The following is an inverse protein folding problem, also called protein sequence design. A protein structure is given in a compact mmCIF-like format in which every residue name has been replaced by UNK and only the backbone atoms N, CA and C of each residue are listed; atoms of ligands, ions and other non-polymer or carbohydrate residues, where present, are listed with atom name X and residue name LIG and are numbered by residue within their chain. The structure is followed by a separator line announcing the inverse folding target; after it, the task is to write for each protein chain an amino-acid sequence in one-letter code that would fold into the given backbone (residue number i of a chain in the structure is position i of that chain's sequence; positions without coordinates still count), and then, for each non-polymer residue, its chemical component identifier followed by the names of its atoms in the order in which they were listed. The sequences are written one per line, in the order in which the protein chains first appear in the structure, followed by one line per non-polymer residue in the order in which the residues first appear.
data_IF_090491441277
#
_entry.id   IF_090491441277
#
_cell.length_a   1.000
_cell.length_b   1.000
_cell.length_c   1.000
_cell.angle_alpha   90.00
_cell.angle_beta   90.00
_cell.angle_gamma   90.00
#
_symmetry.space_group_name_H-M   'P 1'
#
loop_
_entity.id
_entity.type
_entity.pdbx_description
1 polymer ?
#
# COMPACT_ATOMS: atom_id res chain seq x y z
N UNK A 1 -12.09 1.38 -24.01
CA UNK A 1 -13.83 1.22 -24.13
C UNK A 1 -14.19 1.89 -22.78
N UNK A 2 -14.91 3.24 -22.44
CA UNK A 2 -15.95 3.43 -21.38
C UNK A 2 -16.25 2.60 -20.79
N UNK A 3 -16.03 1.31 -20.58
CA UNK A 3 -17.38 0.66 -19.44
C UNK A 3 -17.78 2.23 -18.30
N UNK A 4 -19.08 2.35 -17.92
CA UNK A 4 -19.96 3.36 -17.10
C UNK A 4 -19.77 1.68 -16.56
N UNK A 5 -18.67 1.82 -15.54
CA UNK A 5 -19.25 1.37 -14.02
C UNK A 5 -20.23 1.59 -13.22
N UNK A 6 -21.60 1.53 -12.77
CA UNK A 6 -22.16 2.57 -11.70
C UNK A 6 -21.77 3.23 -10.17
N UNK A 7 -20.53 2.59 -10.32
CA UNK A 7 -19.55 2.43 -8.84
C UNK A 7 -18.13 3.67 -8.94
N UNK A 8 -18.07 3.56 -10.21
CA UNK A 8 -16.26 3.83 -10.52
C UNK A 8 -16.17 5.47 -11.61
N UNK A 9 -15.85 6.29 -11.53
CA UNK A 9 -15.60 6.61 -12.95
C UNK A 9 -13.99 6.45 -13.01
N UNK A 10 -13.55 5.92 -14.45
CA UNK A 10 -12.31 6.13 -14.78
C UNK A 10 -12.26 7.12 -15.88
N UNK A 11 -11.39 8.32 -15.43
CA UNK A 11 -11.58 9.85 -15.86
C UNK A 11 -9.81 9.98 -16.16
N UNK A 12 -9.56 9.32 -17.46
CA UNK A 12 -8.16 9.57 -18.23
C UNK A 12 -7.71 11.15 -18.01
N UNK A 13 -8.41 12.05 -17.76
CA UNK A 13 -7.94 13.66 -17.40
C UNK A 13 -8.10 14.01 -16.44
N UNK A 14 -8.02 13.39 -15.23
CA UNK A 14 -7.71 13.66 -13.98
C UNK A 14 -6.11 14.13 -13.59
N UNK A 15 -5.46 13.24 -14.05
CA UNK A 15 -3.69 13.47 -14.00
C UNK A 15 -3.12 13.36 -15.55
N UNK A 16 -3.81 13.67 -16.36
CA UNK A 16 -3.21 14.22 -17.73
C UNK A 16 -1.90 14.83 -17.42
N UNK A 17 -0.66 14.47 -18.25
CA UNK A 17 0.52 15.04 -18.43
C UNK A 17 0.88 14.85 -16.60
N UNK A 18 0.26 14.27 -16.23
CA UNK A 18 1.05 14.33 -14.37
C UNK A 18 0.79 15.37 -13.82
N UNK A 19 0.00 16.16 -13.95
CA UNK A 19 -0.24 17.61 -13.38
C UNK A 19 -0.74 17.94 -12.33
N UNK A 20 -1.58 16.78 -11.82
CA UNK A 20 -2.14 16.85 -10.13
C UNK A 20 -0.93 16.08 -9.48
N UNK A 21 -0.67 15.06 -10.07
CA UNK A 21 0.80 14.35 -9.10
C UNK A 21 1.20 13.35 -10.12
N UNK A 22 2.76 14.07 -10.06
CA UNK A 22 3.53 13.30 -10.70
C UNK A 22 4.43 12.13 -10.54
N UNK A 23 4.33 11.60 -9.72
CA UNK A 23 4.50 10.36 -9.23
C UNK A 23 3.28 8.95 -9.29
N UNK A 24 1.99 9.40 -9.69
CA UNK A 24 1.10 8.99 -10.17
C UNK A 24 0.64 8.16 -11.15
N UNK A 25 0.40 7.18 -11.41
CA UNK A 25 -0.30 7.08 -13.41
C UNK A 25 -1.04 7.61 -13.64
N UNK A 26 -1.22 8.38 -14.85
CA UNK A 26 -1.95 9.14 -15.89
C UNK A 26 -3.11 8.98 -15.71
N UNK A 27 -3.93 7.53 -15.56
CA UNK A 27 -5.06 7.37 -15.33
C UNK A 27 -5.44 6.66 -14.00
N UNK A 28 -6.01 7.49 -13.23
CA UNK A 28 -6.82 7.44 -12.04
C UNK A 28 -8.37 7.29 -11.78
N UNK A 29 -8.88 6.47 -10.90
CA UNK A 29 -10.13 5.72 -10.62
C UNK A 29 -10.35 6.48 -9.34
N UNK A 30 -11.52 6.66 -9.41
CA UNK A 30 -12.16 8.03 -8.19
C UNK A 30 -14.13 7.65 -8.53
N UNK A 31 -14.57 7.05 -7.36
CA UNK A 31 -16.03 7.38 -7.10
C UNK A 31 -16.87 8.25 -8.10
N UNK A 32 -17.61 7.55 -8.76
CA UNK A 32 -18.31 8.56 -10.20
C UNK A 32 -18.95 9.93 -9.19
N UNK A 33 -19.30 9.92 -8.15
CA UNK A 33 -20.52 10.47 -7.45
C UNK A 33 -19.35 12.04 -6.85
N UNK A 34 -18.47 11.70 -6.97
CA UNK A 34 -16.96 12.84 -6.52
C UNK A 34 -16.77 14.00 -7.10
N UNK A 35 -16.82 14.99 -6.92
CA UNK A 35 -16.87 16.20 -7.64
C UNK A 35 -15.69 16.68 -8.22
N UNK A 36 -15.24 16.26 -8.86
CA UNK A 36 -13.77 16.25 -9.61
C UNK A 36 -13.09 17.54 -9.47
N UNK A 37 -13.72 18.84 -9.86
CA UNK A 37 -13.33 20.50 -9.95
C UNK A 37 -12.73 20.24 -8.38
N UNK A 38 -13.12 19.43 -7.34
CA UNK A 38 -12.51 19.60 -5.85
C UNK A 38 -11.65 19.25 -5.87
N UNK A 39 -11.09 18.33 -6.12
CA UNK A 39 -9.72 17.36 -6.30
C UNK A 39 -8.62 18.28 -6.33
N UNK A 40 -8.28 19.17 -7.06
CA UNK A 40 -7.11 19.80 -6.10
C UNK A 40 -6.77 20.14 -4.75
N UNK A 41 -7.61 20.61 -3.99
CA UNK A 41 -7.55 20.94 -2.58
C UNK A 41 -6.93 19.82 -1.67
N UNK A 42 -7.88 18.35 -2.42
CA UNK A 42 -7.75 17.12 -1.99
C UNK A 42 -6.31 16.91 -2.05
N UNK A 43 -5.62 17.01 -3.23
CA UNK A 43 -4.46 16.66 -3.64
C UNK A 43 -3.65 17.46 -3.03
N UNK A 44 -3.95 19.29 -2.58
CA UNK A 44 -3.14 19.88 -1.97
C UNK A 44 -3.07 19.49 -0.53
N UNK A 45 -3.96 19.01 -0.04
CA UNK A 45 -4.16 17.99 1.47
C UNK A 45 -3.23 16.76 1.60
N UNK A 46 -2.94 16.04 0.96
CA UNK A 46 -2.51 14.89 0.60
C UNK A 46 -0.62 15.01 0.64
N UNK A 47 0.15 14.66 0.98
CA UNK A 47 1.62 14.54 1.10
C UNK A 47 1.78 14.15 -0.70
N UNK A 48 2.45 15.17 -1.18
CA UNK A 48 3.15 15.04 -2.70
C UNK A 48 1.76 14.39 -3.92
N UNK A 49 0.69 15.34 -3.06
CA UNK A 49 -0.45 15.03 -3.98
C UNK A 49 -0.58 13.74 -4.43
N UNK A 50 -0.48 12.67 -3.82
CA UNK A 50 -1.13 11.44 -3.68
C UNK A 50 -2.21 11.16 -3.16
N UNK A 51 -3.23 11.38 -3.88
CA UNK A 51 -4.96 11.34 -3.36
C UNK A 51 -5.44 9.81 -3.66
N UNK A 52 -6.27 10.06 -2.58
CA UNK A 52 -6.90 8.67 -2.18
C UNK A 52 -7.24 8.00 -3.86
N UNK A 53 -6.81 7.06 -4.28
CA UNK A 53 -7.52 6.35 -5.39
C UNK A 53 -7.59 4.83 -5.57
N UNK A 54 -8.39 4.21 -6.06
CA UNK A 54 -8.32 2.84 -6.67
C UNK A 54 -7.12 1.64 -7.10
N UNK A 55 -6.92 1.04 -6.01
CA UNK A 55 -6.58 -0.33 -6.22
C UNK A 55 -6.77 -1.45 -6.48
N UNK A 56 -8.03 -1.72 -5.83
CA UNK A 56 -8.48 -3.25 -5.97
C UNK A 56 -10.22 -2.80 -5.63
N UNK A 57 -11.06 -3.60 -6.10
CA UNK A 57 -13.18 -3.63 -5.53
C UNK A 57 -13.08 -4.88 -6.08
N UNK A 58 -14.05 -5.89 -5.34
CA UNK A 58 -14.67 -6.39 -4.74
C UNK A 58 -15.93 -6.75 -5.91
N UNK A 59 -16.19 -7.86 -6.72
CA UNK A 59 -16.90 -7.56 -7.89
C UNK A 59 -18.57 -8.02 -6.99
N UNK A 60 -18.24 -8.39 -5.68
CA UNK A 60 -19.23 -9.27 -5.37
C UNK A 60 -19.69 -8.25 -4.34
N UNK A 61 -19.68 -7.63 -3.72
CA UNK A 61 -19.68 -6.37 -2.52
C UNK A 61 -19.03 -4.93 -3.04
N UNK A 62 -18.60 -4.77 -4.01
CA UNK A 62 -18.16 -3.39 -4.18
C UNK A 62 -17.24 -3.09 -3.26
N UNK A 63 -16.71 -3.42 -2.20
CA UNK A 63 -15.53 -2.97 -1.22
C UNK A 63 -14.71 -2.88 -2.02
N UNK A 64 -13.96 -1.98 -1.71
CA UNK A 64 -12.65 -1.16 -2.03
C UNK A 64 -11.13 -1.31 -1.26
N UNK A 65 -9.88 -1.70 -1.77
CA UNK A 65 -8.91 -0.84 -1.57
C UNK A 65 -8.37 -0.18 -2.53
N UNK A 66 -8.04 1.07 -1.90
CA UNK A 66 -7.81 2.97 -2.18
C UNK A 66 -6.30 2.85 -1.39
N UNK A 67 -5.81 3.70 -2.20
CA UNK A 67 -4.15 3.97 -1.41
C UNK A 67 -3.93 5.31 -1.37
N UNK A 68 -3.39 6.08 -0.97
CA UNK A 68 -2.84 7.41 -0.57
C UNK A 68 -1.33 7.53 -0.07
N UNK A 69 -1.03 8.97 0.24
CA UNK A 69 0.16 9.53 1.24
C UNK A 69 -0.94 10.21 2.41
N UNK A 70 0.29 9.78 3.52
CA UNK A 70 -0.82 10.59 4.53
C UNK A 70 -1.63 11.84 4.10
N UNK A 71 -1.91 12.47 5.19
CA UNK A 71 -3.29 13.96 5.03
C UNK A 71 -1.32 15.21 5.73
N UNK A 72 -1.92 15.71 5.23
CA UNK A 72 -1.02 16.99 5.81
C UNK A 72 -1.73 17.77 7.30
N UNK A 73 -2.15 17.16 8.05
CA UNK A 73 -2.71 17.62 9.72
C UNK A 73 -2.13 18.37 10.06
N UNK A 74 -0.77 18.03 10.07
CA UNK A 74 -0.07 18.72 11.23
C UNK A 74 -0.32 19.48 12.46
N UNK A 75 0.97 19.71 13.43
CA UNK A 75 0.41 19.93 14.87
C UNK A 75 -0.76 20.76 15.10
N UNK A 76 -1.34 21.20 14.40
CA UNK A 76 -2.79 21.85 14.49
C UNK A 76 -3.83 21.64 13.88
N UNK A 77 -3.73 20.01 13.77
CA UNK A 77 -4.46 18.67 13.25
C UNK A 77 -5.97 18.96 12.21
N UNK A 78 -5.05 20.19 11.42
CA UNK A 78 -6.03 20.27 10.46
C UNK A 78 -6.97 19.85 9.67
N UNK A 79 -7.82 20.07 9.03
CA UNK A 79 -8.68 19.14 8.58
C UNK A 79 -8.98 19.70 6.68
N UNK A 80 -9.35 19.11 6.16
CA UNK A 80 -9.82 18.91 4.55
C UNK A 80 -10.86 18.95 4.24
N UNK A 81 -12.41 19.52 3.96
CA UNK A 81 -13.39 18.98 3.84
C UNK A 81 -13.68 18.53 2.20
N UNK A 82 -12.92 18.44 1.45
CA UNK A 82 -12.83 17.41 0.67
C UNK A 82 -12.39 16.42 0.47
N UNK A 83 -11.56 16.19 1.25
CA UNK A 83 -10.80 15.12 1.45
C UNK A 83 -11.64 14.23 2.42
N UNK A 84 -12.19 14.96 3.34
CA UNK A 84 -13.22 14.26 4.02
C UNK A 84 -14.50 13.56 3.06
N UNK A 85 -14.66 14.38 2.44
CA UNK A 85 -15.90 14.20 1.04
C UNK A 85 -15.61 12.68 0.37
N UNK A 86 -14.16 12.73 -0.08
CA UNK A 86 -13.74 11.96 -1.19
C UNK A 86 -13.92 10.83 -0.20
N UNK A 87 -13.37 10.93 0.55
CA UNK A 87 -13.41 9.39 1.82
C UNK A 87 -14.54 8.70 1.80
N UNK A 88 -15.92 9.99 2.34
CA UNK A 88 -16.82 9.53 2.37
C UNK A 88 -17.55 8.86 1.08
N UNK A 89 -16.76 9.25 -0.11
CA UNK A 89 -17.39 8.93 -1.63
C UNK A 89 -17.20 7.79 -1.65
N UNK A 90 -15.60 7.40 -1.27
CA UNK A 90 -15.54 6.29 -1.02
C UNK A 90 -16.19 4.90 -0.82
N UNK A 91 -16.49 5.27 1.08
CA UNK A 91 -17.19 4.49 1.46
C UNK A 91 -18.34 3.91 0.93
N UNK A 92 -19.36 5.22 1.00
CA UNK A 92 -20.82 5.05 0.10
C UNK A 92 -20.78 4.06 -1.37
N UNK A 93 -19.52 4.15 -2.30
CA UNK A 93 -19.45 3.12 -3.48
C UNK A 93 -19.50 2.09 -2.92
N UNK A 94 -19.09 1.47 -1.99
CA UNK A 94 -19.68 0.36 -1.28
C UNK A 94 -21.07 -0.25 -1.03
N UNK A 95 -21.33 -1.63 -1.85
CA UNK A 95 -23.16 -1.76 -1.79
C UNK A 95 -23.68 -2.05 0.09
N UNK A 96 -22.59 -2.09 0.91
CA UNK A 96 -22.97 -2.74 2.15
C UNK A 96 -22.59 -1.11 2.80
N UNK A 97 -24.00 -0.83 2.96
CA UNK A 97 -23.73 0.80 3.56
C UNK A 97 -24.07 0.62 5.04
N UNK A 98 -23.69 1.36 5.78
CA UNK A 98 -23.56 1.66 6.90
C UNK A 98 -22.33 1.69 7.85
N UNK A 99 -21.43 1.25 7.30
CA UNK A 99 -20.27 0.81 7.80
C UNK A 99 -18.74 2.04 7.63
N UNK A 100 -18.19 2.54 8.36
CA UNK A 100 -17.57 3.39 8.21
C UNK A 100 -16.28 2.84 7.05
N UNK A 101 -15.20 4.18 6.73
CA UNK A 101 -14.08 3.74 6.08
C UNK A 101 -13.08 2.85 7.00
N UNK A 102 -12.48 1.89 6.86
CA UNK A 102 -11.11 2.07 7.55
C UNK A 102 -10.32 2.64 6.94
N UNK A 103 -9.55 3.44 7.75
CA UNK A 103 -7.86 3.68 7.35
C UNK A 103 -6.69 2.83 7.91
N UNK A 104 -5.91 1.99 6.81
CA UNK A 104 -4.82 1.27 7.58
C UNK A 104 -4.15 2.00 7.24
N UNK A 105 -3.37 2.66 8.37
CA UNK A 105 -2.11 3.59 7.94
C UNK A 105 -0.89 2.25 8.63
N UNK A 106 -0.17 2.45 7.68
CA UNK A 106 1.04 0.92 7.72
C UNK A 106 2.27 1.40 9.01
N UNK A 107 2.19 2.69 9.22
CA UNK A 107 2.79 3.02 9.98
C UNK A 107 2.43 2.41 11.68
N UNK A 108 4.00 2.50 12.25
CA UNK A 108 3.62 2.65 13.62
C UNK A 108 3.02 4.28 13.98
N UNK A 109 1.68 4.27 15.18
CA UNK A 109 1.67 5.21 15.81
C UNK A 109 2.96 6.34 16.44
N UNK A 110 3.56 5.89 16.91
CA UNK A 110 4.69 7.15 16.94
C UNK A 110 5.55 7.44 15.96
N UNK A 111 5.94 6.88 14.86
CA UNK A 111 6.50 7.56 13.38
C UNK A 111 5.25 8.48 13.08
N UNK A 112 3.85 8.42 12.91
CA UNK A 112 2.63 9.10 12.30
C UNK A 112 2.58 9.93 13.55
N UNK A 113 2.58 10.00 14.57
CA UNK A 113 3.07 11.31 15.11
C UNK A 113 4.53 11.82 15.17
N UNK A 114 5.16 11.45 14.89
CA UNK A 114 6.70 12.25 14.53
C UNK A 114 6.38 13.19 13.21
N UNK A 115 5.70 12.05 12.06
CA UNK A 115 5.36 12.74 10.71
C UNK A 115 4.41 13.89 11.12
N UNK A 116 3.02 14.17 11.91
CA UNK A 116 2.46 15.28 12.35
C UNK A 116 3.02 16.31 12.60
N UNK A 117 4.03 15.97 13.60
CA UNK A 117 5.16 17.71 14.01
C UNK A 117 6.06 17.60 12.58
N UNK A 118 6.18 17.01 11.65
CA UNK A 118 6.73 17.71 10.39
C UNK A 118 5.89 18.02 9.27
N UNK A 119 4.85 18.68 9.68
CA UNK A 119 3.24 18.74 9.05
C UNK A 119 2.60 18.04 7.85
N UNK A 120 2.81 16.86 8.30
CA UNK A 120 1.94 15.41 7.65
C UNK A 120 1.34 15.05 8.66
N UNK A 121 0.82 13.61 8.88
CA UNK A 121 -0.02 13.46 10.19
C UNK A 121 -0.67 11.77 10.01
N UNK A 122 -1.84 12.31 10.25
CA UNK A 122 -3.18 10.67 10.24
C UNK A 122 -4.56 11.30 10.24
N UNK A 123 -5.39 10.61 9.70
CA UNK A 123 -7.04 10.97 10.05
C UNK A 123 -7.24 10.84 11.32
N UNK A 124 -8.29 12.48 11.44
CA UNK A 124 -9.21 11.83 12.78
C UNK A 124 -10.63 12.22 12.35
N UNK A 125 -11.14 11.54 11.18
CA UNK A 125 -12.55 11.59 11.18
C UNK A 125 -13.49 11.48 11.11
N UNK A 126 -14.65 12.01 11.25
CA UNK A 126 -15.82 11.35 11.89
C UNK A 126 -16.85 9.48 11.69
N UNK A 127 -16.68 9.65 9.95
CA UNK A 127 -16.74 8.73 9.44
C UNK A 127 -15.63 7.41 8.82
N UNK A 128 -14.38 7.67 9.58
CA UNK A 128 -13.04 6.78 9.55
C UNK A 128 -12.93 6.23 10.82
N UNK A 129 -12.43 4.92 10.71
CA UNK A 129 -11.62 3.96 11.95
C UNK A 129 -10.39 3.88 11.41
N UNK A 130 -9.83 4.51 12.17
CA UNK A 130 -7.93 4.12 11.95
C UNK A 130 -7.38 2.93 12.62
N UNK A 131 -6.77 2.07 11.76
CA UNK A 131 -5.95 1.07 12.41
C UNK A 131 -4.44 1.68 11.96
N UNK A 132 -3.60 1.07 13.02
CA UNK A 132 -1.50 1.48 12.65
C UNK A 132 -1.28 0.04 12.89
N UNK A 133 -0.43 0.04 11.93
CA UNK A 133 0.09 -1.39 11.60
C UNK A 133 1.51 -1.92 11.98
N UNK A 134 2.53 -1.06 12.20
CA UNK A 134 3.71 -0.89 13.11
C UNK A 134 4.54 -1.25 12.32
N UNK A 135 4.47 -0.77 10.81
CA UNK A 135 5.59 -1.78 9.33
C UNK A 135 6.63 0.03 9.56
N UNK A 136 7.86 -0.43 10.28
CA UNK A 136 8.90 0.68 9.89
C UNK A 136 9.21 0.98 8.77
N UNK A 137 10.18 1.76 9.00
CA UNK A 137 10.28 2.84 7.39
C UNK A 137 11.63 2.03 7.02
N UNK A 138 11.98 2.86 5.51
CA UNK A 138 13.35 2.37 4.83
C UNK A 138 14.58 2.33 5.72
N UNK A 139 14.78 2.81 6.94
CA UNK A 139 15.91 2.96 7.57
C UNK A 139 15.79 2.04 8.39
N UNK A 140 15.02 1.25 9.06
CA UNK A 140 15.23 0.21 9.85
C UNK A 140 15.23 -0.68 9.01
N UNK A 141 14.33 -0.66 7.91
CA UNK A 141 13.92 -2.48 6.62
C UNK A 141 15.56 -2.26 5.76
N UNK A 142 16.26 -1.15 5.42
CA UNK A 142 17.92 -1.13 5.07
C UNK A 142 18.98 -2.10 5.73
N UNK A 143 18.51 -1.99 7.30
CA UNK A 143 19.95 -2.88 8.44
C UNK A 143 20.43 -4.16 8.10
N UNK A 144 21.81 -4.11 7.48
CA UNK A 144 22.28 -5.65 7.03
C UNK A 144 22.77 -6.51 7.69
N UNK A 145 22.14 -6.59 8.80
CA UNK A 145 22.26 -7.71 9.79
C UNK A 145 21.64 -9.23 9.09
N UNK A 146 20.93 -9.07 8.75
CA UNK A 146 20.65 -10.74 7.60
C UNK A 146 22.05 -11.26 6.94
N UNK A 147 23.01 -10.70 6.42
CA UNK A 147 24.08 -10.74 5.67
C UNK A 147 24.57 -11.84 6.44
N UNK A 148 24.98 -11.74 8.02
CA UNK A 148 25.49 -12.56 8.55
C UNK A 148 25.00 -13.39 8.81
N UNK A 149 23.58 -13.56 9.24
CA UNK A 149 22.85 -14.78 9.18
C UNK A 149 22.96 -15.77 8.24
N UNK A 150 22.70 -15.31 7.20
CA UNK A 150 22.62 -16.34 6.08
C UNK A 150 24.11 -17.15 5.37
N UNK A 151 25.22 -15.94 5.81
CA UNK A 151 26.80 -16.71 5.55
C UNK A 151 27.06 -17.40 6.50
N UNK A 152 26.42 -17.34 7.68
CA UNK A 152 26.93 -18.59 8.89
C UNK A 152 25.89 -19.67 8.76
N UNK A 153 24.69 -19.22 8.23
CA UNK A 153 23.70 -20.82 7.87
C UNK A 153 24.25 -21.76 6.46
N UNK A 154 25.14 -20.91 5.75
CA UNK A 154 26.16 -21.51 4.65
C UNK A 154 26.91 -22.48 5.02
N UNK A 155 27.56 -22.02 6.32
CA UNK A 155 28.73 -23.01 6.70
C UNK A 155 28.44 -23.65 7.91
N UNK A 156 27.21 -24.28 8.15
CA UNK A 156 26.58 -24.63 9.39
C UNK A 156 26.80 -24.17 10.60
N UNK A 157 27.35 -22.82 10.90
CA UNK A 157 27.51 -21.97 12.24
C UNK A 157 26.42 -22.27 12.96
N UNK A 158 26.75 -22.74 14.26
CA UNK A 158 25.49 -22.97 15.25
C UNK A 158 24.75 -21.31 15.68
N UNK A 159 25.27 -20.60 15.58
CA UNK A 159 24.94 -19.28 15.53
C UNK A 159 23.96 -18.64 14.91
N UNK A 160 23.84 -19.16 13.63
CA UNK A 160 23.08 -18.54 12.41
C UNK A 160 21.59 -18.54 12.73
N UNK A 161 20.89 -18.91 14.05
CA UNK A 161 19.65 -18.48 14.51
C UNK A 161 19.44 -17.23 15.20
N UNK A 162 20.42 -17.33 15.72
CA UNK A 162 20.84 -16.40 16.77
C UNK A 162 20.99 -15.04 15.96
N UNK A 163 21.72 -14.84 14.82
CA UNK A 163 22.41 -13.76 13.86
C UNK A 163 20.45 -13.71 12.81
N UNK A 164 20.01 -14.61 12.80
CA UNK A 164 18.75 -14.59 12.40
C UNK A 164 17.42 -13.25 13.16
N UNK A 165 17.78 -13.99 14.38
CA UNK A 165 17.30 -13.46 15.13
C UNK A 165 17.32 -11.82 15.53
N UNK A 166 18.16 -11.38 15.03
CA UNK A 166 18.92 -9.96 15.85
C UNK A 166 19.15 -9.19 14.65
N UNK A 167 18.43 -10.09 13.29
CA UNK A 167 18.66 -9.16 12.15
C UNK A 167 16.74 -8.63 12.44
N UNK A 168 15.84 -8.99 12.94
CA UNK A 168 14.90 -8.84 12.10
C UNK A 168 14.10 -9.08 11.19
N UNK A 169 14.64 -9.68 10.35
CA UNK A 169 14.11 -9.87 8.74
C UNK A 169 12.76 -10.28 9.12
N UNK A 170 12.74 -11.03 10.04
CA UNK A 170 11.60 -12.17 9.72
C UNK A 170 10.49 -11.89 10.64
N UNK A 171 10.79 -10.69 11.47
CA UNK A 171 9.53 -10.04 12.04
C UNK A 171 9.56 -9.05 11.70
N UNK A 172 9.74 -8.35 10.40
CA UNK A 172 9.66 -7.36 9.33
C UNK A 172 8.66 -8.08 8.70
N UNK A 173 9.66 -9.00 7.97
CA UNK A 173 8.16 -9.78 6.75
C UNK A 173 6.92 -10.52 8.13
N UNK A 174 6.95 -10.73 8.99
CA UNK A 174 5.58 -10.86 9.76
C UNK A 174 4.86 -9.75 9.56
N UNK A 175 5.54 -8.56 10.33
CA UNK A 175 4.88 -7.64 10.08
C UNK A 175 3.69 -7.20 9.36
N UNK A 176 4.31 -7.13 8.17
CA UNK A 176 3.68 -6.88 6.48
C UNK A 176 2.81 -7.94 6.34
N UNK A 177 3.06 -9.07 6.42
CA UNK A 177 2.14 -10.36 6.09
C UNK A 177 0.90 -10.52 6.78
N UNK A 178 1.28 -9.70 8.20
CA UNK A 178 0.04 -9.37 8.91
C UNK A 178 -0.95 -8.66 9.20
N UNK A 179 -0.48 -7.28 8.67
CA UNK A 179 -1.22 -5.99 8.05
C UNK A 179 -1.93 -6.53 6.84
N UNK A 180 -1.74 -7.15 5.64
CA UNK A 180 -1.85 -7.65 4.66
C UNK A 180 -3.09 -8.48 4.67
N UNK A 181 -2.66 -9.39 5.60
CA UNK A 181 -3.89 -10.23 6.18
C UNK A 181 -5.49 -9.70 6.80
N UNK A 182 -5.05 -8.50 7.65
CA UNK A 182 -5.80 -7.85 8.03
C UNK A 182 -6.49 -6.74 7.11
N UNK A 183 -6.05 -6.40 5.55
CA UNK A 183 -6.79 -5.44 5.00
C UNK A 183 -7.46 -6.77 4.42
N UNK A 184 -7.09 -7.77 4.11
CA UNK A 184 -7.91 -8.81 3.12
C UNK A 184 -8.83 -9.64 4.25
N UNK A 185 -8.79 -9.80 5.57
CA UNK A 185 -10.05 -9.36 6.43
C UNK A 185 -11.40 -8.48 6.12
N UNK A 186 -10.56 -7.18 6.39
CA UNK A 186 -11.65 -6.10 6.61
C UNK A 186 -12.33 -6.13 5.08
N UNK A 187 -12.17 -6.31 3.88
CA UNK A 187 -12.65 -6.27 2.30
C UNK A 187 -13.37 -7.91 2.52
N UNK A 188 -12.77 -8.52 2.43
CA UNK A 188 -13.08 -9.81 2.29
C UNK A 188 -14.55 -10.79 3.06
N UNK A 189 -14.06 -10.32 4.64
CA UNK A 189 -14.55 -11.62 5.52
C UNK A 189 -15.73 -9.91 6.68
N UNK A 190 -15.22 -8.96 6.26
CA UNK A 190 -16.29 -7.72 7.51
C UNK A 190 -16.93 -6.76 5.98
N UNK A 191 -16.49 -6.89 4.92
CA UNK A 191 -16.87 -6.37 3.68
C UNK A 191 -16.91 -4.81 3.47
N UNK A 192 -15.92 -4.61 4.26
CA UNK A 192 -15.63 -3.12 4.34
C UNK A 192 -14.56 -2.02 3.50
N UNK A 193 -14.87 -1.24 2.50
CA UNK A 193 -13.57 -0.79 2.13
C UNK A 193 -12.58 -0.28 2.75
N UNK A 194 -11.39 0.24 2.84
CA UNK A 194 -10.50 0.28 3.00
C UNK A 194 -9.23 1.44 2.14
N UNK A 195 -8.86 2.57 3.02
CA UNK A 195 -7.80 3.64 2.78
C UNK A 195 -6.45 2.74 3.19
N UNK A 196 -5.63 2.03 2.05
CA UNK A 196 -4.12 1.89 2.97
C UNK A 196 -3.21 3.64 2.49
N UNK A 197 -2.57 3.85 3.77
CA UNK A 197 -1.28 4.59 3.71
C UNK A 197 -0.36 4.33 4.33
N UNK A 198 0.75 5.35 4.14
CA UNK A 198 1.75 5.71 4.90
C UNK A 198 2.35 6.68 5.12
N UNK A 199 3.32 7.20 5.28
CA UNK A 199 4.10 8.42 5.30
C UNK A 199 3.77 9.30 3.68
N UNK A 200 4.70 8.56 2.50
CA UNK A 200 4.70 8.60 1.48
C UNK A 200 3.61 7.93 -0.03
N UNK A 201 3.10 6.59 0.50
CA UNK A 201 2.29 5.97 -0.07
C UNK A 201 2.52 5.36 -1.21
N UNK A 202 4.11 4.86 -1.51
CA UNK A 202 4.87 4.46 -2.07
C UNK A 202 5.94 3.10 -1.79
N UNK A 203 5.73 2.82 -0.32
CA UNK A 203 6.72 1.81 -0.26
C UNK A 203 6.06 0.86 0.54
N UNK A 204 5.73 1.02 1.73
CA UNK A 204 5.15 -0.08 2.55
C UNK A 204 3.55 0.25 2.21
N UNK A 205 2.90 0.98 1.74
CA UNK A 205 1.62 0.65 0.97
C UNK A 205 1.33 -0.04 -0.24
N UNK A 206 2.32 -0.02 -0.89
CA UNK A 206 2.93 -0.76 -2.27
C UNK A 206 2.71 -2.41 -1.74
N UNK A 207 3.44 -2.54 -0.57
CA UNK A 207 3.86 -4.09 -0.24
C UNK A 207 2.18 -4.51 0.32
N UNK A 208 1.15 -3.37 1.17
CA UNK A 208 0.17 -3.93 1.32
C UNK A 208 -1.00 -4.41 0.13
N UNK A 209 -0.93 -3.19 -0.53
CA UNK A 209 -2.19 -3.28 -1.48
C UNK A 209 -1.80 -4.68 -2.29
N UNK A 210 -0.05 -4.64 -2.98
CA UNK A 210 0.07 -6.21 -3.58
C UNK A 210 -0.58 -7.08 -2.80
N UNK A 211 0.01 -7.37 -1.41
CA UNK A 211 0.14 -8.93 -1.23
C UNK A 211 -1.40 -8.92 -0.92
N UNK A 212 -2.70 -8.04 -0.68
CA UNK A 212 -3.84 -8.24 -0.50
C UNK A 212 -4.27 -8.76 -1.95
N UNK A 213 -4.22 -8.17 -2.41
CA UNK A 213 -4.31 -8.63 -4.88
C UNK A 213 -4.02 -9.80 -4.73
N UNK A 214 -2.96 -10.14 -4.29
CA UNK A 214 -2.18 -11.87 -4.29
C UNK A 214 -3.40 -12.70 -3.54
N UNK A 215 -3.62 -12.01 -2.44
CA UNK A 215 -4.63 -12.80 -1.84
C UNK A 215 -6.10 -12.89 -2.16
N UNK A 216 -6.50 -11.74 -2.86
CA UNK A 216 -7.97 -11.59 -2.66
C UNK A 216 -8.07 -12.22 -4.39
N UNK A 217 -7.79 -11.81 -5.45
CA UNK A 217 -7.77 -12.34 -6.60
C UNK A 217 -7.12 -12.91 -7.48
N UNK A 218 -7.66 -14.20 -7.66
CA UNK A 218 -6.49 -15.27 -8.71
C UNK A 218 -6.21 -14.90 -9.94
N UNK A 219 -6.42 -13.64 -10.82
CA UNK A 219 -5.63 -13.38 -11.52
C UNK A 219 -4.09 -12.84 -11.37
N UNK A 220 -4.01 -12.51 -9.75
CA UNK A 220 -2.94 -11.41 -9.91
C UNK A 220 -1.56 -13.02 -9.32
N UNK A 221 -2.19 -14.20 -9.20
CA UNK A 221 -1.56 -15.53 -9.63
C UNK A 221 -1.17 -16.08 -10.32
N UNK A 222 -1.78 -15.57 -11.73
CA UNK A 222 -1.37 -16.27 -13.03
C UNK A 222 0.42 -15.26 -13.55
N UNK A 223 1.28 -15.72 -14.03
CA UNK A 223 2.59 -15.11 -14.61
C UNK A 223 2.06 -13.58 -14.80
N UNK A 224 1.17 -13.87 -16.02
CA UNK A 224 0.78 -12.40 -16.13
C UNK A 224 0.09 -11.64 -15.62
N UNK A 225 -0.83 -11.44 -14.59
CA UNK A 225 -1.12 -11.20 -13.71
C UNK A 225 -0.51 -10.68 -12.81
N UNK A 226 0.58 -11.65 -12.48
CA UNK A 226 1.79 -11.38 -11.28
C UNK A 226 2.42 -9.97 -11.81
N UNK A 227 2.93 -10.05 -13.24
CA UNK A 227 3.97 -8.92 -13.96
C UNK A 227 3.31 -7.40 -14.13
N UNK A 228 1.12 -7.91 -14.03
CA UNK A 228 0.68 -6.77 -14.14
C UNK A 228 0.17 -6.41 -12.74
N UNK A 229 0.45 -7.27 -11.52
CA UNK A 229 0.36 -6.34 -10.69
C UNK A 229 1.39 -5.60 -10.03
N UNK A 230 3.10 -6.00 -10.72
CA UNK A 230 4.14 -5.32 -10.40
C UNK A 230 4.07 -3.78 -11.52
N UNK A 231 3.83 -3.72 -12.85
CA UNK A 231 3.54 -2.67 -13.23
C UNK A 231 2.22 -1.56 -12.77
N UNK A 232 1.29 -2.31 -12.31
CA UNK A 232 0.35 -1.28 -11.80
C UNK A 232 0.60 -0.96 -10.22
N UNK A 233 1.08 -1.96 -9.34
CA UNK A 233 1.08 -1.33 -7.71
C UNK A 233 2.49 -0.70 -7.23
N UNK A 234 3.35 -1.05 -8.21
CA UNK A 234 4.87 -0.32 -7.81
C UNK A 234 5.47 0.20 -8.65
N UNK A 235 5.42 0.04 -10.10
CA UNK A 235 6.04 0.75 -10.79
C UNK A 235 5.00 2.17 -11.50
N UNK A 236 3.83 1.89 -11.71
CA UNK A 236 2.84 3.29 -12.05
C UNK A 236 2.64 3.92 -10.87
N UNK A 237 2.30 3.40 -10.03
CA UNK A 237 2.46 4.10 -8.51
C UNK A 237 3.22 4.33 -7.95
N UNK A 238 4.65 4.41 -8.58
CA UNK A 238 5.46 5.35 -8.30
C UNK A 238 6.73 4.74 -7.04
N UNK A 239 6.47 3.65 -7.01
CA UNK A 239 7.48 3.09 -5.74
C UNK A 239 9.21 3.18 -6.64
N UNK A 240 10.29 4.18 -6.21
CA UNK A 240 11.47 4.42 -6.62
C UNK A 240 12.19 3.29 -6.29
N UNK A 241 11.79 2.47 -7.43
CA UNK A 241 13.43 1.69 -7.61
C UNK A 241 14.53 2.12 -7.63
N UNK A 242 14.54 3.33 -8.46
CA UNK A 242 16.07 3.73 -9.16
C UNK A 242 17.08 4.49 -7.34
N UNK A 243 16.28 4.61 -6.35
CA UNK A 243 16.94 5.15 -5.09
C UNK A 243 17.16 4.30 -4.21
N UNK A 244 15.78 2.98 -4.33
CA UNK A 244 15.87 2.70 -3.16
C UNK A 244 16.79 1.02 -3.70
N UNK A 245 16.85 1.24 -5.38
CA UNK A 245 18.10 0.11 -5.03
C UNK A 245 19.79 0.68 -5.13
N UNK A 246 19.46 2.03 -5.95
CA UNK A 246 20.72 3.04 -5.64
C UNK A 246 21.57 2.79 -6.98
N UNK A 247 20.81 2.47 -8.54
CA UNK A 247 21.31 2.05 -10.27
C UNK A 247 21.54 3.72 -10.23
N UNK A 248 23.32 2.95 -10.19
CA UNK A 248 24.37 4.19 -10.51
C UNK A 248 24.80 5.54 -9.46
N UNK A 249 23.93 5.24 -8.25
CA UNK A 249 24.35 6.15 -7.57
C UNK A 249 25.30 5.53 -6.59
N UNK A 250 25.98 6.49 -6.05
CA UNK A 250 27.31 5.95 -4.53
C UNK A 250 26.44 6.34 -3.15
N UNK A 251 25.14 7.60 -2.98
CA UNK A 251 24.15 7.63 -1.91
C UNK A 251 23.72 6.11 -1.43
N UNK A 252 23.89 5.98 -0.19
CA UNK A 252 23.26 4.81 0.58
C UNK A 252 21.85 5.50 1.18
N UNK A 253 21.19 6.72 1.26
CA UNK A 253 20.80 6.91 2.48
C UNK A 253 19.11 7.04 1.92
N UNK A 254 18.67 6.80 0.82
CA UNK A 254 17.09 5.89 0.49
C UNK A 254 17.45 4.56 -0.03
N UNK A 255 18.26 3.73 0.03
CA UNK A 255 18.34 2.14 -0.85
C UNK A 255 17.10 1.72 1.18
N UNK A 256 16.68 0.61 0.15
CA UNK A 256 15.86 -0.11 0.85
C UNK A 256 15.41 -1.32 0.58
N UNK A 257 15.34 -2.27 0.96
CA UNK A 257 15.15 -3.33 0.41
C UNK A 257 13.35 -3.89 0.19
N UNK A 258 12.75 -2.55 0.11
CA UNK A 258 11.18 -2.87 -0.01
C UNK A 258 10.53 -3.46 -1.06
N UNK A 259 11.02 -3.49 -2.19
CA UNK A 259 10.70 -4.87 -3.34
C UNK A 259 10.72 -6.05 -3.40
N UNK A 260 12.08 -5.79 -2.46
CA UNK A 260 12.81 -7.50 -2.64
C UNK A 260 11.89 -8.39 -0.73
N UNK A 261 11.38 -7.42 0.45
CA UNK A 261 10.92 -7.78 1.21
C UNK A 261 8.65 -8.06 0.90
N UNK A 262 8.37 -7.92 -0.41
CA UNK A 262 7.19 -8.18 -1.17
C UNK A 262 7.66 -9.28 -1.57
N UNK A 263 8.68 -9.53 -2.22
CA UNK A 263 9.08 -11.02 -3.17
C UNK A 263 9.53 -12.08 -2.19
N UNK A 264 10.06 -11.56 -0.65
CA UNK A 264 9.85 -12.81 0.23
C UNK A 264 8.43 -12.79 1.28
N UNK A 265 7.74 -11.88 1.21
CA UNK A 265 6.06 -12.25 1.51
C UNK A 265 4.92 -12.91 0.25
N UNK A 266 5.71 -12.52 -0.99
CA UNK A 266 4.76 -13.77 -1.70
C UNK A 266 5.23 -14.87 -1.80
N UNK A 267 7.03 -15.31 -1.45
CA UNK A 267 7.49 -16.49 -1.30
C UNK A 267 6.90 -17.42 0.23
N UNK A 268 6.98 -16.50 1.41
CA UNK A 268 6.02 -17.18 2.03
C UNK A 268 4.49 -17.56 1.81
N UNK A 269 4.12 -16.70 1.12
CA UNK A 269 2.57 -17.42 0.32
C UNK A 269 2.50 -18.70 -0.30
N UNK A 270 3.57 -18.77 -1.02
CA UNK A 270 3.75 -19.55 -1.65
C UNK A 270 4.14 -21.08 -1.35
N UNK A 271 5.06 -20.61 -0.07
CA UNK A 271 5.47 -21.82 0.80
C UNK A 271 3.81 -22.67 1.77
N UNK A 272 3.00 -21.78 1.65
CA UNK A 272 2.04 -21.89 2.26
C UNK A 272 0.77 -22.47 2.09
N UNK A 273 0.54 -22.09 0.19
CA UNK A 273 -0.20 -22.72 -0.59
C UNK A 273 -0.12 -24.61 -0.45
N UNK A 274 -1.26 -24.68 -0.77
CA UNK A 274 -1.39 -26.11 -0.87
C UNK A 274 -0.47 -27.40 -1.88
N UNK A 275 0.60 -28.11 -0.96
CA UNK A 275 1.41 -29.10 -1.70
C UNK A 275 0.95 -29.20 -2.79
N UNK A 276 1.77 -28.89 -3.85
CA UNK A 276 2.03 -29.21 -5.34
C UNK A 276 1.19 -28.06 -6.25
N UNK A 277 0.44 -26.79 -5.67
CA UNK A 277 0.21 -25.82 -6.21
C UNK A 277 1.50 -24.94 -6.52
N UNK A 278 1.34 -24.10 -7.59
CA UNK A 278 2.14 -22.83 -7.46
C UNK A 278 1.03 -21.78 -7.72
N UNK A 279 1.43 -21.29 -6.29
CA UNK A 279 0.67 -19.90 -5.87
C UNK A 279 1.22 -19.28 -7.37
N UNK A 280 2.19 -18.94 -7.82
CA UNK A 280 2.24 -18.06 -9.25
C UNK A 280 2.30 -19.38 -9.90
N UNK A 281 1.26 -19.68 -10.79
CA UNK A 281 1.02 -20.86 -12.02
C UNK A 281 1.29 -19.94 -13.50
N UNK A 282 2.23 -20.67 -14.10
CA UNK A 282 2.37 -20.63 -15.62
C UNK A 282 0.85 -20.70 -16.25
N UNK A 283 0.13 -19.78 -16.76
CA UNK A 283 -0.16 -20.09 -17.92
C UNK A 283 -0.10 -20.73 -19.21
N UNK A 284 0.10 -21.96 -19.34
CA UNK A 284 0.48 -22.48 -20.54
C UNK A 284 -0.46 -22.37 -21.94
#
# INVERSE_FOLDING_TARGET
KQNSDPHGTINAEINKNYALCDTYPDILVLPSSFDISRLQRVADFRSRNRIPVLSWYSRETYATITRSSQPLTGLANRTCEDDIELLRKIADANVNQGFKLVILDARPKVNAMANMANGGGYEDYPNCELEFHNIQNIHVMRERKLHAAVRNAAHEDKTWLSDLENSNWLFHIRAVLTAAIRLVSLVHNEKRSVLVHCSDGWDRTAQLTSLAMLMLDAHYRTLNGYMILIEKEWLSFGHKFFLRIGHGDKSDSERSPVFLQFLDCTFQLSQQSEPGSTFIYWEQ
#
